data_IF_007444306335
#
_entry.id   IF_007444306335
#
_cell.length_a   1.000
_cell.length_b   1.000
_cell.length_c   1.000
_cell.angle_alpha   90.00
_cell.angle_beta   90.00
_cell.angle_gamma   90.00
#
_symmetry.space_group_name_H-M   'P 1'
#
loop_
_entity.id
_entity.type
_entity.pdbx_description
1 polymer ?
#
# COMPACT_ATOMS: atom_id res chain seq x y z
N UNK A 1 7.48 -9.41 -6.42
CA UNK A 1 7.17 -8.64 -7.70
C UNK A 1 7.44 -7.36 -8.01
N UNK A 2 7.58 -6.76 -9.06
CA UNK A 2 8.50 -5.51 -9.36
C UNK A 2 7.28 -4.25 -9.34
N UNK A 3 6.24 -4.40 -9.50
CA UNK A 3 5.06 -3.72 -9.46
C UNK A 3 5.12 -2.87 -8.01
N UNK A 4 5.45 -4.12 -6.85
CA UNK A 4 4.86 -3.58 -5.34
C UNK A 4 6.52 -2.54 -5.21
N UNK A 5 7.46 -2.62 -5.68
CA UNK A 5 8.22 -1.49 -5.53
C UNK A 5 7.65 0.52 -5.85
N UNK A 6 6.96 -0.11 -6.96
CA UNK A 6 6.42 1.13 -7.86
C UNK A 6 5.00 1.02 -6.91
N UNK A 7 4.65 0.02 -6.18
CA UNK A 7 3.40 0.78 -5.15
C UNK A 7 3.79 1.60 -4.05
N UNK A 8 4.65 0.97 -3.71
CA UNK A 8 5.51 1.26 -2.02
C UNK A 8 6.20 2.77 -2.75
N UNK A 9 6.70 3.17 -3.75
CA UNK A 9 7.38 4.38 -4.09
C UNK A 9 6.32 5.83 -3.90
N UNK A 10 5.32 5.36 -4.68
CA UNK A 10 4.17 6.10 -4.90
C UNK A 10 3.53 6.06 -3.39
N UNK A 11 2.82 5.53 -2.55
CA UNK A 11 2.74 5.52 -1.45
C UNK A 11 3.85 6.29 -0.67
N UNK A 12 5.12 6.02 -0.96
CA UNK A 12 6.16 7.10 -0.05
C UNK A 12 6.14 8.52 -0.02
N UNK A 13 5.67 8.72 -1.78
CA UNK A 13 5.62 9.84 -1.83
C UNK A 13 4.36 10.62 -1.65
N UNK A 14 3.48 10.06 -1.78
CA UNK A 14 2.47 10.71 -1.21
C UNK A 14 2.13 10.62 0.49
N UNK A 15 2.74 10.22 1.23
CA UNK A 15 3.19 10.44 2.60
C UNK A 15 1.89 9.48 3.71
N UNK A 16 0.55 9.17 3.03
CA UNK A 16 -0.60 8.72 3.37
C UNK A 16 -1.38 8.56 2.15
N UNK A 17 -2.07 7.23 2.09
CA UNK A 17 -2.84 7.02 1.03
C UNK A 17 -4.01 5.98 1.61
N UNK A 18 -5.31 5.98 1.38
CA UNK A 18 -6.34 5.33 1.55
C UNK A 18 -6.96 5.09 0.56
N UNK A 19 -7.74 4.23 -0.20
CA UNK A 19 -8.78 3.94 -1.03
C UNK A 19 -8.58 2.11 -0.93
N UNK A 20 -9.20 1.69 -1.78
CA UNK A 20 -9.62 0.15 -2.50
C UNK A 20 -8.52 -0.38 -3.07
N UNK A 21 -7.88 -1.61 -3.44
CA UNK A 21 -7.15 -2.10 -4.50
C UNK A 21 -7.03 -1.78 -5.81
N UNK A 22 -7.95 -1.35 -6.41
CA UNK A 22 -8.37 -0.91 -7.38
C UNK A 22 -8.14 0.22 -7.45
N UNK A 23 -8.27 1.15 -6.69
CA UNK A 23 -8.13 2.04 -7.01
C UNK A 23 -6.44 2.53 -6.61
N UNK A 24 -5.77 1.45 -5.81
CA UNK A 24 -4.57 1.79 -5.90
C UNK A 24 -3.74 1.48 -7.37
N UNK A 25 -4.15 0.21 -7.56
CA UNK A 25 -3.76 -0.45 -9.34
C UNK A 25 -3.90 0.75 -10.09
N UNK A 26 -5.40 1.70 -10.29
CA UNK A 26 -5.08 2.30 -11.20
C UNK A 26 -4.64 3.62 -10.96
N UNK A 27 -3.86 4.09 -9.60
CA UNK A 27 -3.05 5.56 -9.31
C UNK A 27 -1.60 5.16 -9.76
N UNK A 28 -1.23 4.13 -9.58
CA UNK A 28 0.25 3.44 -9.78
C UNK A 28 0.02 3.06 -11.19
N UNK A 29 -0.86 2.84 -12.30
CA UNK A 29 -0.51 2.45 -13.36
C UNK A 29 -0.23 0.76 -13.11
N UNK A 30 -0.32 0.41 -12.59
CA UNK A 30 0.15 -1.18 -12.53
C UNK A 30 -0.90 -1.93 -13.38
N UNK A 31 -0.56 -2.94 -13.94
CA UNK A 31 -1.33 -3.26 -14.95
C UNK A 31 -1.38 -5.02 -14.99
N UNK A 32 -2.23 -5.91 -15.10
CA UNK A 32 -1.98 -7.13 -15.28
C UNK A 32 -1.87 -7.61 -13.71
N UNK A 33 -2.53 -7.24 -12.40
CA UNK A 33 -2.22 -7.38 -11.49
C UNK A 33 -4.24 -7.35 -10.80
N UNK A 34 -4.43 -8.45 -10.48
CA UNK A 34 -6.03 -8.34 -9.90
C UNK A 34 -5.85 -7.81 -8.63
N UNK A 35 -6.84 -7.23 -7.77
CA UNK A 35 -6.98 -6.40 -6.46
C UNK A 35 -6.36 -7.30 -5.74
N UNK A 36 -7.10 -8.96 -5.68
CA UNK A 36 -6.72 -9.62 -4.47
C UNK A 36 -5.36 -9.84 -4.25
N UNK A 37 -5.03 -9.61 -5.41
CA UNK A 37 -3.89 -10.45 -5.66
C UNK A 37 -2.93 -9.54 -4.88
N UNK A 38 -3.11 -8.28 -5.68
CA UNK A 38 -1.95 -7.02 -4.93
C UNK A 38 -2.31 -7.07 -3.83
N UNK A 39 -3.51 -7.37 -2.53
CA UNK A 39 -3.14 -7.26 -1.31
C UNK A 39 -2.77 -8.06 -1.11
N UNK A 40 -2.78 -9.40 -1.26
CA UNK A 40 -2.19 -10.37 -1.02
C UNK A 40 -0.34 -10.34 -1.09
N UNK A 41 0.16 -9.81 -1.96
CA UNK A 41 1.12 -9.55 -2.04
C UNK A 41 1.96 -8.61 -1.01
N UNK A 42 0.87 -7.32 -0.62
CA UNK A 42 1.69 -6.38 0.33
C UNK A 42 1.63 -7.17 0.99
N UNK A 43 0.83 -7.88 1.93
CA UNK A 43 1.35 -8.68 3.24
C UNK A 43 2.59 -9.62 2.72
N UNK A 44 2.89 -10.46 1.95
CA UNK A 44 3.67 -11.15 1.61
C UNK A 44 4.72 -10.71 1.67
N UNK A 45 4.83 -9.82 0.86
CA UNK A 45 6.41 -8.87 0.75
C UNK A 45 6.36 -7.30 2.22
N UNK A 46 5.55 -7.33 2.88
CA UNK A 46 5.41 -5.63 3.74
C UNK A 46 6.94 -5.96 4.00
N UNK A 47 7.77 -6.56 4.68
CA UNK A 47 8.59 -6.48 5.68
C UNK A 47 9.91 -6.48 4.54
N UNK A 48 9.70 -6.51 3.40
CA UNK A 48 10.84 -6.35 2.16
C UNK A 48 10.84 -5.05 2.07
N UNK A 49 9.63 -4.71 1.04
CA UNK A 49 9.48 -3.65 0.44
C UNK A 49 8.48 -2.53 0.91
N UNK A 50 7.97 -2.27 1.82
CA UNK A 50 7.26 -1.15 2.31
C UNK A 50 8.00 -1.05 3.89
N UNK A 51 7.61 -1.77 4.92
CA UNK A 51 8.61 -1.63 5.93
C UNK A 51 9.70 -0.82 6.12
N UNK A 52 10.88 -0.88 5.06
CA UNK A 52 11.82 -0.54 4.93
C UNK A 52 12.30 1.01 4.71
N UNK A 53 10.91 1.29 4.04
CA UNK A 53 10.71 2.47 3.59
C UNK A 53 9.53 3.56 4.91
N UNK A 54 9.64 2.78 5.98
CA UNK A 54 8.96 3.40 7.02
C UNK A 54 7.52 3.61 6.94
N UNK A 55 6.53 2.64 6.00
CA UNK A 55 5.37 2.71 5.49
C UNK A 55 4.67 1.65 6.35
N UNK A 56 3.99 1.99 7.07
CA UNK A 56 2.86 1.02 7.92
C UNK A 56 1.54 0.83 7.09
N UNK A 57 0.67 -0.30 7.46
CA UNK A 57 -0.14 -0.75 6.77
C UNK A 57 -1.21 -1.47 7.12
N UNK A 58 -2.54 -1.00 7.12
CA UNK A 58 -3.36 -1.58 7.82
C UNK A 58 -4.67 -1.87 6.78
N UNK A 59 -5.65 -2.43 7.33
CA UNK A 59 -6.79 -2.35 6.47
C UNK A 59 -8.43 -2.31 6.95
N UNK A 60 -9.19 -2.03 6.77
CA UNK A 60 -10.58 -1.34 7.47
C UNK A 60 -11.91 -1.77 6.38
N UNK A 61 -12.01 -2.62 6.62
CA UNK A 61 -13.19 -3.48 5.90
C UNK A 61 -14.79 -2.76 6.03
N UNK A 62 -15.09 -2.35 5.70
CA UNK A 62 -16.48 -2.02 5.57
C UNK A 62 -17.80 -3.54 5.13
N UNK A 63 -18.99 -2.95 5.22
CA UNK A 63 -19.86 -4.10 4.49
C UNK A 63 -19.85 -4.47 3.42
N UNK A 64 -19.18 -3.76 2.31
CA UNK A 64 -19.22 -3.99 0.84
C UNK A 64 -17.89 -3.52 0.55
N UNK A 65 -17.08 -3.33 1.33
CA UNK A 65 -15.42 -3.10 0.65
C UNK A 65 -14.36 -3.46 1.77
N UNK A 66 -12.77 -3.37 1.25
CA UNK A 66 -12.07 -3.11 2.24
C UNK A 66 -11.42 -1.93 1.78
N UNK A 67 -10.52 -1.18 2.46
CA UNK A 67 -9.94 -0.39 2.17
C UNK A 67 -8.45 -0.70 2.79
N UNK A 68 -7.17 -0.05 1.91
CA UNK A 68 -6.11 -0.19 2.39
C UNK A 68 -5.92 1.15 2.89
N UNK A 69 -5.16 1.07 3.91
CA UNK A 69 -4.55 2.31 4.43
C UNK A 69 -2.88 2.44 4.96
N UNK A 70 -2.45 3.42 4.26
CA UNK A 70 -0.91 3.17 4.51
C UNK A 70 -0.87 4.92 5.06
N UNK A 71 0.01 4.56 6.45
CA UNK A 71 0.97 6.18 6.56
C UNK A 71 2.62 5.87 6.91
N UNK A 72 3.02 6.94 7.33
CA UNK A 72 4.48 6.74 7.29
C UNK A 72 4.62 7.15 8.50
N UNK A 73 5.79 5.83 9.32
CA UNK A 73 5.44 6.13 11.04
C UNK A 73 6.90 6.43 11.35
N UNK A 74 7.76 7.41 10.20
CA UNK A 74 8.78 8.34 10.80
C UNK A 74 8.24 9.73 11.47
N UNK A 75 6.47 9.82 10.75
CA UNK A 75 6.44 10.92 11.49
C UNK A 75 6.78 10.71 13.14
N UNK A 76 6.47 9.95 13.15
CA UNK A 76 6.42 9.71 14.91
C UNK A 76 7.45 10.24 15.64
N UNK A 77 8.52 10.17 14.72
CA UNK A 77 10.24 9.99 15.58
C UNK A 77 9.95 11.94 15.62
N UNK A 78 9.62 12.70 14.90
CA UNK A 78 9.47 14.03 15.28
C UNK A 78 9.22 14.61 16.56
N UNK A 79 8.86 13.86 17.27
CA UNK A 79 8.52 14.76 18.51
C UNK A 79 9.53 14.39 19.42
#
# INVERSE_FOLDING_TARGET
PEYLWRVAEYIGQAGKWQGTATELLSETGVDGVLPHMLTRKIVEHFDTVFAPKGIRYETHRTSQTRLLKFSHSENDADD
#
